data_IF_419131626777
#
_entry.id   IF_419131626777
#
_cell.length_a   1.000
_cell.length_b   1.000
_cell.length_c   1.000
_cell.angle_alpha   90.00
_cell.angle_beta   90.00
_cell.angle_gamma   90.00
#
_symmetry.space_group_name_H-M   'P 1'
#
loop_
_entity.id
_entity.type
_entity.pdbx_description
1 polymer ?
#
# COMPACT_ATOMS: atom_id res chain seq x y z
N UNK A 1 13.40 -12.38 34.92
CA UNK A 1 12.45 -12.92 33.91
C UNK A 1 12.17 -11.72 33.11
N UNK A 2 12.69 -10.70 32.53
CA UNK A 2 13.07 -9.38 32.33
C UNK A 2 13.64 -8.70 31.04
N UNK A 3 14.21 -9.59 30.30
CA UNK A 3 15.59 -9.08 29.40
C UNK A 3 15.30 -9.93 28.26
N UNK A 4 13.94 -10.92 28.12
CA UNK A 4 13.73 -11.75 26.69
C UNK A 4 13.01 -11.54 26.06
N UNK A 5 12.02 -10.59 26.61
CA UNK A 5 10.45 -10.52 26.14
C UNK A 5 10.48 -8.90 25.25
N UNK A 6 11.39 -8.36 25.03
CA UNK A 6 12.28 -7.12 24.41
C UNK A 6 12.21 -7.35 22.54
N UNK A 7 12.71 -8.23 22.94
CA UNK A 7 13.77 -8.92 21.75
C UNK A 7 12.69 -9.59 20.37
N UNK A 8 11.43 -9.94 21.30
CA UNK A 8 9.88 -10.54 20.49
C UNK A 8 9.04 -9.79 19.99
N UNK A 9 8.98 -8.75 20.15
CA UNK A 9 7.62 -7.97 19.33
C UNK A 9 7.73 -8.49 17.96
N UNK A 10 6.71 -8.97 17.71
CA UNK A 10 6.73 -9.50 16.38
C UNK A 10 7.10 -8.36 15.70
N UNK A 11 7.64 -7.86 14.72
CA UNK A 11 7.81 -6.94 14.00
C UNK A 11 6.92 -6.58 12.64
N UNK A 12 5.57 -7.13 12.79
CA UNK A 12 5.27 -7.84 11.82
C UNK A 12 4.61 -6.36 10.75
N UNK A 13 4.73 -5.42 11.13
CA UNK A 13 4.17 -3.78 10.18
C UNK A 13 5.79 -3.47 9.36
N UNK A 14 6.95 -4.01 9.62
CA UNK A 14 7.78 -3.56 9.16
C UNK A 14 7.91 -4.78 8.05
N UNK A 15 7.72 -6.07 7.76
CA UNK A 15 7.50 -7.05 7.02
C UNK A 15 6.95 -7.00 6.31
N UNK A 16 5.35 -6.81 6.29
CA UNK A 16 4.06 -6.38 5.63
C UNK A 16 4.51 -5.17 4.79
N UNK A 17 4.57 -4.14 5.89
CA UNK A 17 4.99 -2.82 4.93
C UNK A 17 6.08 -3.08 3.64
N UNK A 18 6.64 -3.03 4.25
CA UNK A 18 8.32 -3.91 3.14
C UNK A 18 7.86 -4.80 2.19
N UNK A 19 7.16 -6.02 2.41
CA UNK A 19 6.67 -6.64 0.39
C UNK A 19 5.13 -5.83 0.35
N UNK A 20 4.19 -5.43 1.05
CA UNK A 20 3.49 -4.64 0.27
C UNK A 20 3.71 -3.07 -0.56
N UNK A 21 4.36 -2.46 0.39
CA UNK A 21 5.17 -1.57 -0.31
C UNK A 21 5.91 -1.23 -1.65
N UNK A 22 6.89 -2.67 -1.50
CA UNK A 22 7.42 -2.64 -3.08
C UNK A 22 6.62 -3.51 -3.55
N UNK A 23 5.67 -4.07 -3.17
CA UNK A 23 4.64 -4.41 -4.48
C UNK A 23 3.75 -3.36 -5.07
N UNK A 24 3.04 -2.75 -4.58
CA UNK A 24 2.84 -1.49 -4.97
C UNK A 24 3.37 -0.61 -5.87
N UNK A 25 5.03 -0.59 -5.70
CA UNK A 25 6.02 -0.03 -5.91
C UNK A 25 6.12 -0.75 -7.29
N UNK A 26 6.56 -2.03 -7.39
CA UNK A 26 6.89 -2.86 -8.87
C UNK A 26 5.55 -2.33 -9.82
N UNK A 27 3.85 -2.43 -9.16
CA UNK A 27 2.82 -2.40 -9.76
C UNK A 27 2.57 -1.23 -10.68
N UNK A 28 2.97 -0.46 -9.79
CA UNK A 28 3.05 1.53 -10.26
C UNK A 28 4.07 1.21 -11.64
N UNK A 29 5.20 1.03 -11.32
CA UNK A 29 6.45 0.72 -12.66
C UNK A 29 5.66 0.02 -13.56
N UNK A 30 5.59 -1.21 -13.72
CA UNK A 30 4.82 -2.37 -14.16
C UNK A 30 3.93 -1.54 -15.01
N UNK A 31 2.76 -0.71 -14.69
CA UNK A 31 1.69 -0.14 -15.18
C UNK A 31 2.47 1.21 -15.94
N UNK A 32 3.56 1.49 -15.66
CA UNK A 32 4.05 2.42 -16.19
C UNK A 32 4.43 2.61 -18.16
N UNK A 33 4.92 1.21 -17.46
CA UNK A 33 5.54 0.55 -19.11
C UNK A 33 4.49 -0.16 -19.61
N UNK A 34 3.88 -0.51 -19.50
CA UNK A 34 2.74 -1.65 -19.79
C UNK A 34 1.20 -0.21 -20.88
N UNK A 35 1.48 0.51 -20.15
CA UNK A 35 0.45 1.67 -20.12
C UNK A 35 0.98 2.69 -21.35
N UNK A 36 2.21 3.29 -21.45
CA UNK A 36 2.87 3.95 -22.19
C UNK A 36 2.08 4.65 -23.67
N UNK A 37 1.92 3.63 -24.15
CA UNK A 37 1.21 4.02 -25.43
C UNK A 37 -0.34 5.09 -25.15
N UNK A 38 -0.65 4.77 -24.02
CA UNK A 38 -2.18 5.12 -23.72
C UNK A 38 -1.76 6.42 -23.06
N UNK A 39 -0.69 6.89 -22.73
CA UNK A 39 -0.54 7.79 -21.76
C UNK A 39 0.06 9.20 -23.47
N UNK A 40 0.27 8.89 -24.51
CA UNK A 40 1.16 9.61 -25.15
C UNK A 40 -0.22 9.82 -25.98
N UNK A 41 -1.72 9.31 -25.86
CA UNK A 41 -3.02 9.07 -26.14
C UNK A 41 -3.97 10.33 -25.24
N UNK A 42 -3.23 10.12 -24.15
CA UNK A 42 -4.29 10.90 -22.75
C UNK A 42 -3.40 10.74 -21.18
N UNK A 43 -3.05 11.92 -21.01
CA UNK A 43 -1.98 11.85 -19.79
C UNK A 43 -2.97 11.44 -18.63
N UNK A 44 -3.61 11.35 -18.89
CA UNK A 44 -5.17 10.54 -17.62
C UNK A 44 -4.83 9.49 -17.28
N UNK A 45 -4.73 8.92 -18.37
CA UNK A 45 -4.08 7.15 -17.53
C UNK A 45 -2.89 6.96 -17.09
N UNK A 46 -2.20 7.81 -16.89
CA UNK A 46 -1.33 8.30 -16.17
C UNK A 46 -1.56 7.87 -14.39
N UNK A 47 -2.39 8.57 -13.87
CA UNK A 47 -2.58 8.79 -12.49
C UNK A 47 -2.42 7.88 -11.93
N UNK A 48 -3.44 6.70 -12.37
CA UNK A 48 -3.04 5.54 -11.45
C UNK A 48 -2.39 4.99 -11.05
N UNK A 49 -1.06 5.20 -11.77
CA UNK A 49 0.19 4.10 -11.66
C UNK A 49 1.00 5.28 -10.87
N UNK A 50 0.68 6.36 -10.76
CA UNK A 50 1.19 7.06 -10.47
C UNK A 50 0.95 7.50 -8.41
N UNK A 51 -0.40 7.42 -8.27
CA UNK A 51 -0.93 7.23 -6.84
C UNK A 51 -0.15 5.78 -6.35
N UNK A 52 -0.41 4.94 -7.31
CA UNK A 52 0.15 3.64 -6.67
C UNK A 52 1.57 3.84 -6.08
N UNK A 53 2.46 4.24 -7.10
CA UNK A 53 3.87 4.39 -6.64
C UNK A 53 4.08 5.17 -5.24
N UNK A 54 3.08 6.23 -5.35
CA UNK A 54 2.99 7.39 -4.30
C UNK A 54 2.93 6.61 -2.88
N UNK A 55 1.92 5.84 -2.98
CA UNK A 55 1.13 4.78 -1.79
C UNK A 55 2.24 3.58 -1.52
N UNK A 56 3.07 3.43 -2.09
CA UNK A 56 4.06 2.30 -2.08
C UNK A 56 5.08 3.03 -1.43
N UNK A 57 5.71 4.30 -1.74
CA UNK A 57 6.71 5.31 -1.43
C UNK A 57 6.69 5.45 0.09
N UNK A 58 5.39 5.75 -0.16
CA UNK A 58 5.01 6.07 1.62
C UNK A 58 4.64 4.91 2.73
N UNK A 59 4.55 3.98 2.20
CA UNK A 59 4.80 3.04 3.15
C UNK A 59 5.82 2.23 3.26
N UNK A 60 6.87 2.69 2.63
CA UNK A 60 8.16 2.47 2.76
C UNK A 60 8.83 3.41 3.66
N UNK A 61 8.82 4.35 3.68
CA UNK A 61 8.54 5.73 4.34
C UNK A 61 8.19 5.00 5.84
N UNK A 62 7.29 4.66 5.94
CA UNK A 62 5.99 4.34 7.10
C UNK A 62 7.07 2.81 7.55
N UNK A 63 7.54 2.32 7.21
CA UNK A 63 8.57 0.94 7.28
C UNK A 63 9.71 1.69 7.91
N UNK A 64 10.36 2.87 7.80
CA UNK A 64 11.74 3.33 8.06
C UNK A 64 11.47 3.55 9.33
N UNK A 65 10.45 4.60 8.97
CA UNK A 65 10.06 5.63 10.75
C UNK A 65 9.58 4.57 11.58
N UNK A 66 8.88 3.15 11.52
CA UNK A 66 9.07 2.06 12.05
C UNK A 66 10.27 1.62 13.07
N UNK A 67 11.31 1.08 11.95
CA UNK A 67 12.26 0.98 12.45
C UNK A 67 13.36 1.63 13.37
N UNK A 68 12.93 2.86 13.23
CA UNK A 68 13.65 3.67 14.65
C UNK A 68 12.38 3.73 15.73
N UNK A 69 11.09 2.52 15.55
CA UNK A 69 10.37 2.63 16.78
C UNK A 69 9.67 3.77 17.11
N UNK A 70 9.24 4.31 15.81
CA UNK A 70 8.22 5.50 15.99
C UNK A 70 7.02 5.06 15.81
N UNK A 71 5.78 5.41 16.41
CA UNK A 71 4.44 5.00 16.08
C UNK A 71 3.60 5.88 15.00
N UNK A 72 4.62 6.79 14.50
CA UNK A 72 3.94 7.30 13.21
C UNK A 72 4.44 6.99 12.20
N UNK A 73 5.32 5.57 12.13
CA UNK A 73 5.44 4.54 11.45
C UNK A 73 4.05 3.64 11.01
N UNK A 74 3.28 3.55 12.01
CA UNK A 74 2.33 2.61 12.21
C UNK A 74 0.72 3.41 11.59
N UNK A 75 0.91 4.62 11.79
CA UNK A 75 -0.15 5.78 11.32
C UNK A 75 0.25 5.67 10.04
N UNK A 76 1.32 5.66 9.33
CA UNK A 76 1.90 5.70 8.11
C UNK A 76 1.90 4.60 6.89
N UNK A 77 1.48 3.51 7.68
CA UNK A 77 1.68 2.13 7.08
C UNK A 77 -0.33 2.06 7.11
N UNK A 78 -1.19 2.38 8.06
CA UNK A 78 -2.72 2.22 7.92
C UNK A 78 -3.33 3.10 7.15
N UNK A 79 -2.27 4.50 7.07
CA UNK A 79 -3.05 5.57 5.76
C UNK A 79 -3.07 5.19 4.52
N UNK A 80 -1.83 4.50 4.28
CA UNK A 80 -0.99 4.53 2.92
C UNK A 80 -2.11 2.95 2.71
N UNK A 81 -2.28 2.09 3.51
CA UNK A 81 -2.79 0.91 2.97
C UNK A 81 -4.18 0.95 3.46
N UNK A 82 -4.66 2.09 4.00
CA UNK A 82 -6.26 2.22 3.63
C UNK A 82 -6.57 3.14 2.27
N UNK A 83 -6.03 4.01 2.19
CA UNK A 83 -5.53 4.80 1.00
C UNK A 83 -5.64 3.86 -0.59
N UNK A 84 -5.13 2.92 -0.11
CA UNK A 84 -4.31 2.26 -1.55
C UNK A 84 -5.75 1.56 -2.04
N UNK A 85 -6.31 0.90 -0.65
CA UNK A 85 -7.61 0.03 -0.88
C UNK A 85 -9.12 1.19 -1.58
N UNK A 86 -8.94 2.33 -0.82
CA UNK A 86 -9.98 2.76 -1.25
C UNK A 86 -9.65 3.43 -2.94
N UNK A 87 -8.62 3.52 -3.20
CA UNK A 87 -8.47 3.85 -4.82
C UNK A 87 -8.62 3.12 -5.30
N UNK A 88 -8.25 1.90 -5.17
CA UNK A 88 -8.32 0.58 -5.83
C UNK A 88 -10.04 -0.10 -5.99
N UNK A 89 -10.56 0.34 -4.86
CA UNK A 89 -12.39 0.43 -5.19
C UNK A 89 -12.86 1.36 -6.55
N UNK A 90 -12.47 2.80 -6.14
CA UNK A 90 -12.67 3.80 -6.36
C UNK A 90 -13.03 3.96 -8.10
N UNK A 91 -13.84 4.18 -9.02
CA UNK A 91 -13.79 3.99 -10.83
C UNK A 91 -13.67 5.32 -11.01
N UNK A 92 -12.46 5.26 -11.49
CA UNK A 92 -11.57 6.80 -12.10
C UNK A 92 -12.41 7.04 -13.64
N UNK A 93 -12.14 6.47 -14.32
CA UNK A 93 -12.56 6.31 -15.69
C UNK A 93 -13.62 5.49 -16.25
N UNK A 94 -14.55 5.41 -16.74
CA UNK A 94 -15.39 4.49 -17.49
C UNK A 94 -15.82 4.39 -19.02
N UNK A 95 -15.00 3.74 -19.21
CA UNK A 95 -14.65 3.56 -21.15
C UNK A 95 -15.74 2.46 -21.67
N UNK A 96 -16.40 3.27 -22.16
CA UNK A 96 -17.82 2.50 -22.79
C UNK A 96 -17.63 2.21 -24.25
N UNK A 97 -17.78 0.95 -24.59
CA UNK A 97 -17.85 0.32 -25.91
C UNK A 97 -19.05 0.12 -26.30
N UNK A 98 -19.06 -0.16 -27.58
CA UNK A 98 -20.24 -0.62 -28.26
C UNK A 98 -21.31 -1.82 -27.06
N UNK A 99 -20.45 -2.93 -26.98
CA UNK A 99 -20.66 -4.07 -26.39
C UNK A 99 -20.09 -4.36 -24.64
N UNK A 100 -18.63 -3.35 -24.11
CA UNK A 100 -18.53 -3.88 -23.30
C UNK A 100 -17.89 -2.34 -22.24
N UNK A 101 -17.95 -2.42 -21.01
CA UNK A 101 -17.95 -1.23 -20.12
C UNK A 101 -16.61 -1.61 -19.85
N UNK A 102 -15.45 -0.86 -19.76
CA UNK A 102 -14.25 -1.08 -18.77
C UNK A 102 -13.99 -0.23 -18.01
N UNK A 103 -13.79 -0.43 -16.64
CA UNK A 103 -13.82 0.38 -15.33
C UNK A 103 -12.19 0.52 -15.10
N UNK A 104 -11.60 2.07 -15.37
CA UNK A 104 -10.50 2.24 -14.83
C UNK A 104 -10.56 2.81 -13.35
N UNK A 105 -9.95 2.13 -12.61
CA UNK A 105 -9.58 2.25 -11.25
C UNK A 105 -8.32 3.40 -10.81
N UNK A 106 -8.71 3.91 -9.64
CA UNK A 106 -7.90 4.99 -9.06
C UNK A 106 -6.38 4.76 -8.69
N UNK A 107 -5.82 3.22 -8.05
CA UNK A 107 -5.15 2.38 -8.54
C UNK A 107 -4.97 1.36 -8.83
N UNK A 108 -4.09 0.87 -9.20
CA UNK A 108 -3.50 -0.55 -9.30
C UNK A 108 -2.90 -1.29 -8.56
N UNK A 109 -3.24 -2.72 -8.99
CA UNK A 109 -2.52 -3.72 -7.26
C UNK A 109 -2.44 -4.88 -8.39
N UNK A 110 -1.00 -5.44 -7.76
CA UNK A 110 -0.57 -6.62 -8.89
C UNK A 110 -1.13 -8.31 -8.02
N UNK A 111 -1.29 -7.62 -6.96
CA UNK A 111 -2.52 -8.76 -6.52
C UNK A 111 -3.34 -8.09 -5.52
N UNK A 112 -4.64 -8.13 -5.58
CA UNK A 112 -5.47 -7.48 -5.03
C UNK A 112 -5.33 -7.48 -3.34
N UNK A 113 -4.30 -8.49 -3.33
CA UNK A 113 -4.13 -8.44 -1.77
C UNK A 113 -2.72 -7.40 -1.03
N UNK A 114 -2.53 -7.28 -1.58
CA UNK A 114 -1.08 -5.99 -1.41
C UNK A 114 -1.60 -4.60 -0.57
N UNK A 115 -2.38 -4.02 -0.59
CA UNK A 115 -2.63 -3.04 0.37
C UNK A 115 -3.03 -3.25 1.49
N UNK A 116 -3.71 -4.54 1.33
CA UNK A 116 -4.69 -5.16 2.88
C UNK A 116 -3.24 -6.10 3.80
N UNK A 117 -2.17 -6.48 2.97
CA UNK A 117 -1.05 -6.73 3.73
C UNK A 117 -0.15 -5.50 4.34
N UNK A 118 -0.43 -4.85 3.50
CA UNK A 118 -0.02 -3.17 4.94
C UNK A 118 -0.64 -2.72 5.78
N UNK A 119 -2.30 -3.04 5.44
CA UNK A 119 -2.82 -2.06 6.76
C UNK A 119 -2.98 -3.15 7.54
N UNK A 120 -3.08 -4.71 7.29
CA UNK A 120 -3.31 -5.38 8.66
C UNK A 120 -1.43 -5.45 9.42
N UNK A 121 -1.18 -5.66 8.34
CA UNK A 121 0.53 -5.22 9.21
C UNK A 121 0.58 -3.55 10.26
N UNK A 122 -0.09 -2.85 9.85
CA UNK A 122 0.49 -1.46 10.98
C UNK A 122 -0.74 -1.69 11.48
N UNK A 123 -1.73 -2.09 11.38
CA UNK A 123 -3.08 -2.26 12.60
C UNK A 123 -2.56 -3.47 13.85
N UNK A 124 -1.95 -4.07 13.22
CA UNK A 124 -1.28 -5.26 14.26
C UNK A 124 -0.34 -4.99 14.90
N UNK A 125 0.51 -4.17 14.39
CA UNK A 125 1.85 -3.54 15.01
C UNK A 125 1.43 -2.46 15.85
N UNK A 126 0.57 -2.15 15.60
CA UNK A 126 -0.03 -0.40 16.46
C UNK A 126 -0.48 -1.30 17.87
N UNK A 127 -1.53 -2.44 17.74
CA UNK A 127 -2.13 -3.30 18.41
C UNK A 127 -1.42 -3.63 19.99
N UNK A 128 -0.27 -4.66 19.27
CA UNK A 128 0.60 -5.16 20.00
C UNK A 128 1.46 -3.81 20.73
N UNK A 129 1.80 -2.81 19.96
CA UNK A 129 2.27 -1.71 20.84
C UNK A 129 1.36 -1.04 21.98
N UNK A 130 0.38 -1.05 21.94
CA UNK A 130 -0.61 -0.77 22.90
C UNK A 130 -1.52 -1.55 24.13
N UNK A 131 -0.27 -2.39 23.87
CA UNK A 131 -1.05 -3.82 24.50
C UNK A 131 -2.31 -4.51 24.55
N UNK A 132 -2.95 -4.16 23.72
CA UNK A 132 -4.15 -4.08 23.89
C UNK A 132 -4.75 -6.14 23.17
N UNK A 133 -3.75 -6.65 22.17
CA UNK A 133 -3.98 -8.02 21.75
C UNK A 133 -2.61 -9.16 22.59
N UNK A 134 -1.26 -8.71 22.89
CA UNK A 134 -0.98 -9.03 23.84
C UNK A 134 -0.33 -8.86 24.78
N UNK A 135 -0.84 -8.77 26.35
CA UNK A 135 -0.14 -8.15 27.56
C UNK A 135 1.22 -8.94 28.40
#
# INVERSE_FOLDING_TARGET
MGLYREEKKFKLGIYSGLIGGLMLILTGIVNLIDLRVLFEINPIFILPSILTLLWGLIALIGVAILHYDNIDGDYLLIYSGALAIFCMFFPYLNIQSETLTYIIRLSYTFAFIDPFVILIGGIIDLLVRKQIIWK
#
